data_IF_835148033386
#
_entry.id   IF_835148033386
#
_cell.length_a   1.000
_cell.length_b   1.000
_cell.length_c   1.000
_cell.angle_alpha   90.00
_cell.angle_beta   90.00
_cell.angle_gamma   90.00
#
_symmetry.space_group_name_H-M   'P 1'
#
loop_
_entity.id
_entity.type
_entity.pdbx_description
1 polymer ?
#
# COMPACT_ATOMS: atom_id res chain seq x y z
N UNK A 1 -14.40 10.93 -19.91
CA UNK A 1 -13.17 11.49 -20.82
C UNK A 1 -12.24 9.95 -21.13
N UNK A 2 -12.34 8.99 -19.61
CA UNK A 2 -11.18 7.35 -20.06
C UNK A 2 -12.40 6.52 -20.78
N UNK A 3 -13.32 6.96 -21.16
CA UNK A 3 -14.27 5.59 -21.84
C UNK A 3 -13.95 5.35 -23.17
N UNK A 4 -13.38 6.49 -23.55
CA UNK A 4 -13.44 6.86 -25.33
C UNK A 4 -12.10 5.87 -25.34
N UNK A 5 -10.68 5.63 -24.39
CA UNK A 5 -9.69 4.66 -24.24
C UNK A 5 -9.70 3.60 -24.07
N UNK A 6 -10.82 2.89 -23.21
CA UNK A 6 -10.82 1.61 -22.34
C UNK A 6 -11.52 0.89 -23.54
N UNK A 7 -11.35 -0.48 -24.13
CA UNK A 7 -12.00 -1.41 -24.77
C UNK A 7 -13.29 -2.06 -23.85
N UNK A 8 -13.87 -1.60 -24.31
CA UNK A 8 -15.41 -1.96 -23.25
C UNK A 8 -15.28 -3.69 -22.98
N UNK A 9 -15.07 -4.69 -23.52
CA UNK A 9 -14.56 -5.97 -23.19
C UNK A 9 -13.54 -5.94 -22.25
N UNK A 10 -13.16 -4.87 -21.50
CA UNK A 10 -11.99 -4.87 -20.82
C UNK A 10 -12.35 -4.28 -19.41
N UNK A 11 -13.41 -3.13 -20.02
CA UNK A 11 -13.33 -2.15 -18.39
C UNK A 11 -14.69 -2.56 -17.69
N UNK A 12 -14.41 -3.60 -17.00
CA UNK A 12 -15.77 -3.72 -16.31
C UNK A 12 -15.93 -2.51 -15.04
N UNK A 13 -17.18 -1.49 -15.11
CA UNK A 13 -17.72 -0.48 -14.25
C UNK A 13 -18.09 -1.16 -13.05
N UNK A 14 -18.12 -0.71 -11.97
CA UNK A 14 -18.66 -1.08 -10.76
C UNK A 14 -17.64 -1.13 -9.18
N UNK A 15 -18.27 -1.41 -8.43
CA UNK A 15 -18.05 -0.98 -7.10
C UNK A 15 -16.71 -2.01 -6.45
N UNK A 16 -16.84 -2.78 -7.05
CA UNK A 16 -16.33 -3.95 -6.35
C UNK A 16 -14.88 -3.95 -6.28
N UNK A 17 -14.38 -3.63 -7.69
CA UNK A 17 -12.83 -3.32 -7.61
C UNK A 17 -12.06 -2.56 -6.82
N UNK A 18 -12.87 -1.06 -7.36
CA UNK A 18 -12.64 0.22 -6.41
C UNK A 18 -12.46 0.08 -4.77
N UNK A 19 -13.89 -0.32 -4.75
CA UNK A 19 -13.52 -0.72 -2.72
C UNK A 19 -12.58 -1.98 -2.57
N UNK A 20 -11.82 -2.48 -3.13
CA UNK A 20 -11.01 -3.65 -2.84
C UNK A 20 -10.14 -2.94 -3.04
N UNK A 21 -9.33 -1.72 -3.94
CA UNK A 21 -8.47 -1.09 -3.66
C UNK A 21 -8.22 -0.45 -2.55
N UNK A 22 -9.43 0.52 -2.30
CA UNK A 22 -9.83 1.18 -1.03
C UNK A 22 -9.46 0.63 0.17
N UNK A 23 -10.34 -0.68 0.45
CA UNK A 23 -10.17 -1.59 1.55
C UNK A 23 -7.88 -2.08 2.18
N UNK A 24 -7.87 -2.07 0.78
CA UNK A 24 -5.66 -2.40 0.58
C UNK A 24 -5.14 -1.45 1.24
N UNK A 25 -5.34 -0.13 0.14
CA UNK A 25 -5.06 1.06 1.06
C UNK A 25 -5.16 1.51 2.56
N UNK A 26 -6.49 1.50 3.17
CA UNK A 26 -7.29 1.68 4.23
C UNK A 26 -6.08 0.64 5.11
N UNK A 27 -5.45 -0.53 4.75
CA UNK A 27 -4.63 -1.47 5.89
C UNK A 27 -3.35 -1.36 5.99
N UNK A 28 -3.46 -0.79 4.25
CA UNK A 28 -1.50 -0.35 4.40
C UNK A 28 -1.09 0.65 5.11
N UNK A 29 -2.48 1.73 5.11
CA UNK A 29 -2.28 2.94 6.34
C UNK A 29 -2.14 3.02 7.48
N UNK A 30 -2.82 1.91 7.65
CA UNK A 30 -3.15 1.57 9.56
C UNK A 30 -2.18 0.71 9.63
N UNK A 31 -1.70 -0.27 9.25
CA UNK A 31 -0.32 -0.97 9.35
C UNK A 31 1.16 0.41 9.34
N UNK A 32 1.44 0.86 8.52
CA UNK A 32 2.30 2.02 8.50
C UNK A 32 2.58 2.56 10.09
N UNK A 33 0.78 3.29 10.05
CA UNK A 33 0.71 4.10 11.39
C UNK A 33 0.91 3.32 12.41
N UNK A 34 0.80 2.01 12.49
CA UNK A 34 1.49 1.39 13.64
C UNK A 34 2.71 0.49 14.00
N UNK A 35 3.26 0.57 12.59
CA UNK A 35 4.50 0.21 12.60
C UNK A 35 5.58 1.38 12.71
N UNK A 36 5.08 3.14 12.99
CA UNK A 36 5.48 4.21 13.35
C UNK A 36 5.22 4.09 15.05
N UNK A 37 4.17 3.94 15.30
CA UNK A 37 4.35 3.80 16.74
C UNK A 37 4.73 3.08 17.84
N UNK A 38 5.53 1.37 17.18
CA UNK A 38 6.14 0.77 17.98
C UNK A 38 7.43 0.49 17.59
N UNK A 39 7.89 1.13 16.54
CA UNK A 39 9.24 0.82 16.09
C UNK A 39 10.10 2.07 15.83
N UNK A 40 9.58 2.69 14.84
CA UNK A 40 10.76 4.12 14.20
C UNK A 40 10.06 5.15 15.22
N UNK A 41 9.20 5.56 15.97
CA UNK A 41 8.78 6.69 16.22
C UNK A 41 9.59 7.56 17.22
N UNK A 42 10.83 6.98 17.62
CA UNK A 42 11.52 7.54 18.63
C UNK A 42 12.74 7.77 17.78
N UNK A 43 13.56 6.62 16.63
CA UNK A 43 14.54 7.09 16.06
C UNK A 43 14.41 8.15 14.97
N UNK A 44 16.07 8.99 15.30
CA UNK A 44 16.46 10.02 14.16
C UNK A 44 17.22 9.85 13.32
N UNK A 45 17.24 9.00 12.59
CA UNK A 45 18.24 8.40 11.42
C UNK A 45 16.79 7.74 10.64
N UNK A 46 17.06 8.54 9.56
CA UNK A 46 16.22 8.75 8.20
C UNK A 46 16.15 7.69 7.49
N UNK A 47 17.72 7.23 7.20
CA UNK A 47 18.27 5.76 7.01
C UNK A 47 17.60 4.57 7.57
N UNK A 48 17.20 4.43 8.79
CA UNK A 48 16.56 3.36 9.40
C UNK A 48 15.31 3.13 9.39
N UNK A 49 14.11 4.70 9.15
CA UNK A 49 13.20 4.46 8.74
C UNK A 49 12.63 4.03 7.21
N UNK A 50 13.65 4.30 6.21
CA UNK A 50 13.82 3.87 4.97
C UNK A 50 14.00 2.31 4.97
N UNK A 51 14.81 2.52 5.16
CA UNK A 51 15.11 0.35 5.36
C UNK A 51 14.10 -0.33 6.27
N UNK A 52 13.49 0.13 7.14
CA UNK A 52 12.25 -0.55 8.25
C UNK A 52 11.41 -0.48 7.21
N UNK A 53 10.56 0.40 6.85
CA UNK A 53 9.50 0.85 6.03
C UNK A 53 9.44 -0.18 4.68
N UNK A 54 10.89 0.21 4.07
CA UNK A 54 11.32 -0.73 2.58
C UNK A 54 10.86 -2.15 3.02
N UNK A 55 11.56 -2.76 4.01
CA UNK A 55 11.28 -4.43 4.27
C UNK A 55 9.96 -4.12 4.55
N UNK A 56 8.95 -3.57 5.37
CA UNK A 56 7.84 -3.95 5.64
C UNK A 56 7.31 -4.59 4.49
N UNK A 57 6.90 -3.44 3.42
CA UNK A 57 6.50 -3.27 2.20
C UNK A 57 6.78 -4.48 2.09
N UNK A 58 8.22 -4.99 1.38
CA UNK A 58 8.61 -5.84 0.58
C UNK A 58 7.94 -7.30 1.10
N UNK A 59 8.09 -7.10 2.68
CA UNK A 59 7.56 -8.67 3.46
C UNK A 59 5.57 -8.49 3.42
N UNK A 60 5.39 -7.42 3.13
CA UNK A 60 3.59 -7.34 3.75
C UNK A 60 2.74 -7.58 2.48
N UNK A 61 3.31 -6.69 1.51
CA UNK A 61 2.66 -6.48 0.36
C UNK A 61 3.07 -6.75 -0.70
N UNK A 62 4.59 -7.34 -0.78
CA UNK A 62 4.91 -8.25 -2.29
C UNK A 62 5.35 -9.83 -1.57
N UNK A 63 5.53 -9.97 -0.46
CA UNK A 63 5.37 -11.62 -0.29
C UNK A 63 7.10 -11.58 -0.20
N UNK A 64 8.07 -10.94 -0.15
CA UNK A 64 9.48 -11.00 -0.77
C UNK A 64 10.27 -11.11 0.72
N UNK A 65 10.39 -11.65 1.20
CA UNK A 65 11.25 -12.20 1.81
C UNK A 65 13.38 -11.43 1.74
N UNK A 66 13.26 -10.65 1.98
CA UNK A 66 14.96 -10.02 1.95
C UNK A 66 15.78 -9.91 2.99
#
# INVERSE_FOLDING_TARGET
AYERHLDPSLHTVGKRNTQKIERKHLTLRTRIKRLARKTICFSKSVLMHDVVIGLFINRYEFGLSI
#
